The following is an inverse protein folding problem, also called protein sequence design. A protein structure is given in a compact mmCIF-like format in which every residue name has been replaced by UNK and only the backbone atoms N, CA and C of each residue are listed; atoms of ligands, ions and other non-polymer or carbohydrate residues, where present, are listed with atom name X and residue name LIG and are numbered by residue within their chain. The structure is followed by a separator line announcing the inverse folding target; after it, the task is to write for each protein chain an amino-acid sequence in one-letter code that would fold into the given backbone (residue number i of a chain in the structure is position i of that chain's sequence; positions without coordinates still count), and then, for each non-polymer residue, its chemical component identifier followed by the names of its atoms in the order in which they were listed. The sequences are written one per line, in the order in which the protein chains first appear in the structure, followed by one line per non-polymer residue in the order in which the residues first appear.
data_IF_371392812228
#
_entry.id   IF_371392812228
#
_cell.length_a   1.000
_cell.length_b   1.000
_cell.length_c   1.000
_cell.angle_alpha   90.00
_cell.angle_beta   90.00
_cell.angle_gamma   90.00
#
_symmetry.space_group_name_H-M   'P 1'
#
loop_
_entity.id
_entity.type
_entity.pdbx_description
1 polymer ?
#
# COMPACT_ATOMS: atom_id res chain seq x y z
N UNK A 1 4.35 8.15 -20.55
CA UNK A 1 5.19 6.87 -19.56
C UNK A 1 5.02 6.41 -18.68
N UNK A 2 5.27 5.11 -18.65
CA UNK A 2 4.66 4.03 -18.05
C UNK A 2 5.71 3.49 -16.65
N UNK A 3 6.42 4.18 -16.42
CA UNK A 3 7.64 3.91 -15.50
C UNK A 3 6.75 3.55 -14.15
N UNK A 4 6.05 4.26 -14.15
CA UNK A 4 5.41 4.16 -12.61
C UNK A 4 4.79 2.81 -12.31
N UNK A 5 4.18 1.82 -13.00
CA UNK A 5 4.00 0.92 -13.10
C UNK A 5 4.51 0.03 -13.11
N UNK A 6 5.56 0.16 -13.43
CA UNK A 6 6.68 -0.96 -13.66
C UNK A 6 7.20 -1.13 -11.96
N UNK A 7 7.19 0.24 -11.42
CA UNK A 7 8.31 -0.02 -9.89
C UNK A 7 7.08 -1.08 -8.91
N UNK A 8 5.81 -0.85 -9.21
CA UNK A 8 5.19 -1.46 -8.24
C UNK A 8 5.05 -3.06 -7.77
N UNK A 9 5.40 -3.59 -8.72
CA UNK A 9 6.00 -5.44 -8.32
C UNK A 9 7.49 -5.39 -7.95
N UNK A 10 8.31 -4.20 -8.40
CA UNK A 10 10.37 -4.60 -8.44
C UNK A 10 10.35 -4.48 -7.02
N UNK A 11 11.45 -5.24 -7.14
CA UNK A 11 12.12 -4.50 -5.53
C UNK A 11 12.25 -5.91 -5.19
N UNK A 12 12.72 -5.76 -3.74
CA UNK A 12 12.40 -6.95 -2.48
C UNK A 12 10.96 -7.28 -2.59
N UNK A 13 10.75 -8.32 -2.23
CA UNK A 13 9.70 -9.03 -1.76
C UNK A 13 9.00 -9.34 -0.44
N UNK A 14 8.29 -8.99 0.10
CA UNK A 14 7.96 -9.17 1.52
C UNK A 14 6.75 -9.73 1.70
N UNK A 15 6.94 -10.83 2.57
CA UNK A 15 5.38 -11.43 2.88
C UNK A 15 4.94 -10.72 4.06
N UNK A 16 3.28 -11.28 4.36
CA UNK A 16 2.54 -10.69 4.86
C UNK A 16 2.81 -10.46 6.38
N UNK A 17 3.59 -11.26 6.96
CA UNK A 17 3.99 -10.83 8.23
C UNK A 17 4.96 -9.68 8.49
N UNK A 18 5.74 -9.73 7.58
CA UNK A 18 7.20 -8.75 7.41
C UNK A 18 6.43 -7.34 7.12
N UNK A 19 5.35 -6.89 6.37
CA UNK A 19 5.75 -5.85 5.70
C UNK A 19 4.33 -5.51 7.07
N UNK A 20 3.49 -6.62 7.62
CA UNK A 20 2.76 -5.91 8.79
C UNK A 20 3.64 -5.31 9.83
N UNK A 21 4.67 -6.06 10.18
CA UNK A 21 5.73 -5.28 10.54
C UNK A 21 6.02 -4.10 10.24
N UNK A 22 6.61 -3.99 9.27
CA UNK A 22 6.85 -2.25 8.79
C UNK A 22 5.76 -1.50 8.85
N UNK A 23 4.53 -1.88 8.76
CA UNK A 23 3.48 -0.79 9.05
C UNK A 23 3.20 -0.78 9.87
N UNK A 24 3.87 -1.87 10.94
CA UNK A 24 3.14 -1.87 12.32
C UNK A 24 1.84 -1.91 12.69
N UNK A 25 0.99 -3.01 12.18
CA UNK A 25 0.12 -3.24 12.31
C UNK A 25 -0.01 -4.98 12.21
N UNK A 26 -0.91 -5.30 12.76
CA UNK A 26 -1.33 -6.83 12.88
C UNK A 26 -1.97 -7.35 11.22
N UNK A 27 -1.26 -8.70 10.83
CA UNK A 27 -1.28 -8.86 9.63
C UNK A 27 -2.93 -8.88 8.82
N UNK A 28 -3.73 -9.07 10.13
CA UNK A 28 -5.03 -9.64 9.52
C UNK A 28 -5.88 -7.82 9.46
N UNK A 29 -5.39 -7.14 9.58
CA UNK A 29 -5.25 -5.65 9.47
C UNK A 29 -4.78 -5.05 7.79
N UNK A 30 -3.87 -5.81 7.81
CA UNK A 30 -3.17 -5.57 6.09
C UNK A 30 -4.52 -6.10 5.24
N UNK A 31 -4.97 -7.20 5.22
CA UNK A 31 -5.62 -8.12 4.64
C UNK A 31 -6.96 -7.10 4.80
N UNK A 32 -7.60 -6.67 5.89
CA UNK A 32 -8.73 -6.31 5.87
C UNK A 32 -8.85 -5.05 5.14
N UNK A 33 -7.34 -3.88 5.03
CA UNK A 33 -7.65 -2.68 4.31
C UNK A 33 -7.43 -3.25 2.82
N UNK A 34 -6.50 -4.15 2.33
CA UNK A 34 -6.55 -4.79 1.32
C UNK A 34 -8.04 -5.18 0.54
N UNK A 35 -8.82 -5.72 1.66
CA UNK A 35 -10.11 -5.55 1.05
C UNK A 35 -10.97 -4.66 0.86
N UNK A 36 -11.22 -4.10 1.71
CA UNK A 36 -12.03 -2.58 1.96
C UNK A 36 -11.75 -2.13 1.19
N UNK A 37 -10.56 -0.98 0.78
CA UNK A 37 -10.24 -0.12 -0.23
C UNK A 37 -9.74 -0.86 -1.38
N UNK A 38 -10.15 -2.36 -1.69
CA UNK A 38 -9.84 -3.00 -3.20
C UNK A 38 -8.67 -2.68 -3.30
N UNK A 39 -7.86 -3.07 -2.71
CA UNK A 39 -5.70 -2.94 -3.12
C UNK A 39 -5.58 -4.34 -3.57
N UNK A 40 -4.91 -4.13 -5.23
CA UNK A 40 -5.09 -5.49 -5.12
C UNK A 40 -2.85 -5.78 -5.29
N UNK A 41 -3.19 -6.91 -4.26
CA UNK A 41 -1.56 -7.08 -3.91
C UNK A 41 -1.36 -8.17 -5.00
N UNK A 42 0.16 -7.92 -5.35
CA UNK A 42 0.54 -9.34 -6.71
C UNK A 42 0.69 -10.99 -5.87
N UNK A 43 0.68 -11.73 -6.42
CA UNK A 43 0.84 -13.19 -5.86
C UNK A 43 2.08 -13.66 -6.47
N UNK A 44 3.05 -14.46 -5.90
CA UNK A 44 3.91 -14.73 -6.30
C UNK A 44 3.35 -16.26 -7.01
N UNK A 45 4.93 -17.34 -8.05
CA UNK A 45 3.72 -18.24 -8.60
C UNK A 45 3.29 -19.08 -7.59
N UNK A 46 3.59 -19.37 -6.18
CA UNK A 46 2.64 -20.23 -5.50
C UNK A 46 1.19 -19.61 -4.98
N UNK A 47 0.58 -18.62 -5.38
CA UNK A 47 -0.24 -17.83 -4.96
C UNK A 47 -0.04 -17.02 -3.78
N UNK A 48 0.91 -16.60 -3.01
CA UNK A 48 0.93 -16.29 -1.95
C UNK A 48 1.22 -14.86 -2.08
N UNK A 49 0.84 -13.64 -1.33
CA UNK A 49 0.55 -12.45 -1.18
C UNK A 49 2.04 -11.90 -1.03
N UNK A 50 2.57 -10.90 -1.81
CA UNK A 50 4.28 -10.58 -1.16
C UNK A 50 3.55 -9.13 -1.42
N UNK A 51 4.68 -8.08 -0.74
CA UNK A 51 4.97 -7.21 -0.64
C UNK A 51 6.08 -6.24 -0.97
N UNK A 52 5.83 -5.21 -2.01
CA UNK A 52 7.07 -4.49 -2.12
C UNK A 52 6.50 -3.22 -1.67
N UNK A 53 8.03 -2.91 -1.57
CA UNK A 53 8.22 -0.76 -1.36
C UNK A 53 7.56 0.15 -1.22
N UNK A 54 6.78 -0.47 -2.67
CA UNK A 54 5.92 0.47 -3.23
C UNK A 54 4.45 0.26 -2.26
N UNK A 55 3.98 -1.42 -2.24
CA UNK A 55 3.16 -1.19 -1.29
C UNK A 55 2.88 -1.61 0.03
N UNK A 56 3.70 -1.73 0.65
CA UNK A 56 4.30 -1.49 2.10
C UNK A 56 4.13 0.09 2.34
N UNK A 57 4.60 1.26 1.65
CA UNK A 57 4.56 2.94 1.53
C UNK A 57 3.18 3.24 1.53
N UNK A 58 2.53 2.69 0.66
CA UNK A 58 0.98 2.79 0.66
C UNK A 58 0.36 2.75 1.99
N UNK A 59 0.68 1.14 2.46
CA UNK A 59 0.08 1.02 3.92
C UNK A 59 0.44 1.86 4.93
N UNK A 60 1.25 2.19 5.22
CA UNK A 60 1.98 3.31 6.42
C UNK A 60 1.37 4.62 5.33
N UNK A 61 1.11 4.91 5.10
CA UNK A 61 0.53 6.28 4.47
C UNK A 61 -1.20 6.19 4.70
N UNK A 62 -1.86 4.97 4.75
CA UNK A 62 -3.25 4.52 5.20
C UNK A 62 -2.64 4.70 6.32
N UNK A 63 -2.11 3.93 7.30
CA UNK A 63 -1.43 4.19 8.91
C UNK A 63 -1.98 5.37 9.39
N UNK A 64 -0.90 5.88 8.41
CA UNK A 64 -1.18 7.58 8.80
C UNK A 64 -2.18 8.19 8.85
N UNK A 65 -3.37 7.81 7.67
CA UNK A 65 -4.29 8.47 8.20
C UNK A 65 -5.48 8.33 8.68
N UNK A 66 -5.31 6.60 9.02
CA UNK A 66 -6.02 6.29 10.10
C UNK A 66 -6.03 6.80 11.61
N UNK A 67 -4.44 6.48 11.72
CA UNK A 67 -4.19 7.18 13.15
C UNK A 67 -4.82 8.97 13.13
N UNK A 68 -4.98 9.69 11.98
CA UNK A 68 -5.41 10.79 12.15
C UNK A 68 -6.92 10.89 12.82
N UNK A 69 -7.36 9.45 12.10
CA UNK A 69 -8.79 9.79 12.31
C UNK A 69 -9.99 9.31 11.29
N UNK A 70 -9.34 9.68 10.21
CA UNK A 70 -9.80 9.07 8.92
C UNK A 70 -10.65 8.23 8.74
N UNK A 71 -11.70 7.97 8.07
CA UNK A 71 -12.35 6.44 7.67
C UNK A 71 -11.87 5.72 6.58
N UNK A 72 -11.64 4.80 6.53
CA UNK A 72 -11.78 4.09 5.47
C UNK A 72 -11.86 4.25 4.28
N UNK A 73 -13.39 4.86 4.43
CA UNK A 73 -14.17 5.31 3.06
C UNK A 73 -13.37 5.96 2.72
N UNK A 74 -13.29 7.32 3.57
CA UNK A 74 -11.99 8.36 2.94
C UNK A 74 -11.38 8.02 2.25
N UNK A 75 -10.48 7.01 2.99
CA UNK A 75 -9.19 6.60 2.51
C UNK A 75 -9.04 6.01 1.32
N UNK A 76 -10.15 5.15 1.05
CA UNK A 76 -10.85 4.90 -0.17
C UNK A 76 -10.81 5.66 -1.46
N UNK A 77 -11.38 6.51 -1.18
CA UNK A 77 -12.02 7.99 -1.72
C UNK A 77 -10.35 8.78 -2.37
N UNK A 78 -10.03 8.61 -1.87
CA UNK A 78 -8.67 9.41 -2.17
C UNK A 78 -6.93 8.59 -2.30
N UNK A 79 -7.81 7.28 -2.79
CA UNK A 79 -6.94 6.16 -2.61
C UNK A 79 -6.12 6.58 -3.61
N UNK A 80 -6.68 6.83 -4.95
CA UNK A 80 -5.91 7.00 -6.46
C UNK A 80 -4.58 8.17 -6.47
N UNK A 81 -5.08 9.10 -5.34
CA UNK A 81 -4.12 10.55 -5.21
C UNK A 81 -2.80 9.85 -4.19
N UNK A 82 -2.97 9.02 -3.32
CA UNK A 82 -2.18 8.15 -2.22
C UNK A 82 -1.31 7.59 -2.85
N UNK A 83 -1.99 6.26 -4.20
CA UNK A 83 -1.02 5.49 -5.22
C UNK A 83 0.12 6.39 -5.87
N UNK A 84 -0.30 7.59 -6.67
CA UNK A 84 0.55 8.09 -7.46
C UNK A 84 1.05 9.10 -6.47
N UNK A 85 0.69 9.11 -5.44
CA UNK A 85 1.59 10.58 -4.74
C UNK A 85 3.01 9.40 -4.22
N UNK A 86 2.58 8.46 -3.82
CA UNK A 86 3.77 7.24 -3.68
C UNK A 86 4.58 7.70 -4.86
N UNK A 87 4.59 7.95 -6.34
CA UNK A 87 5.59 7.83 -6.38
C UNK A 87 5.98 9.38 -7.09
N UNK A 88 5.40 9.75 -6.94
CA UNK A 88 5.78 11.76 -6.45
C UNK A 88 5.51 12.34 -5.23
N UNK A 89 6.58 11.94 -4.47
CA UNK A 89 6.58 13.14 -3.52
C UNK A 89 6.38 14.13 -4.15
N UNK A 90 7.17 14.59 -5.39
CA UNK A 90 7.11 15.45 -5.87
C UNK A 90 5.77 16.57 -5.82
N UNK A 91 4.79 15.31 -6.08
CA UNK A 91 3.35 16.48 -5.91
C UNK A 91 3.55 17.07 -4.98
N UNK A 92 3.98 16.71 -3.88
CA UNK A 92 3.37 17.44 -2.89
C UNK A 92 3.94 18.35 -2.46
N UNK A 93 5.34 18.78 -3.00
CA UNK A 93 6.26 20.22 -3.07
C UNK A 93 5.34 20.95 -4.45
N UNK A 94 4.51 20.53 -4.98
CA UNK A 94 3.42 21.72 -5.28
C UNK A 94 2.80 22.41 -4.71
#
# INVERSE_FOLDING_TARGET
MIIANINRTEGRRYMISDAAKMVDVESHVLRYWEEELEIEIPRNEMGHRYYTDYYINIFRKIKELKDQGFLLKAIKIALPEIMEGNNIGALAAI
#
